data_IF_691562289051
#
_entry.id   IF_691562289051
#
_cell.length_a   1.000
_cell.length_b   1.000
_cell.length_c   1.000
_cell.angle_alpha   90.00
_cell.angle_beta   90.00
_cell.angle_gamma   90.00
#
_symmetry.space_group_name_H-M   'P 1'
#
loop_
_entity.id
_entity.type
_entity.pdbx_description
1 polymer ?
#
# COMPACT_ATOMS: atom_id res chain seq x y z
N UNK A 1 -4.91 2.52 -7.95
CA UNK A 1 -5.15 3.66 -7.53
C UNK A 1 -4.25 4.53 -7.90
N UNK A 2 -4.85 5.77 -8.23
CA UNK A 2 -4.29 6.97 -9.08
C UNK A 2 -4.30 8.44 -8.38
N UNK A 3 -3.30 9.03 -8.14
CA UNK A 3 -2.73 9.89 -7.70
C UNK A 3 -3.72 11.51 -7.39
N UNK A 4 -4.51 11.61 -8.62
CA UNK A 4 -4.98 12.45 -8.78
C UNK A 4 -6.80 12.15 -8.95
N UNK A 5 -7.69 13.21 -8.22
CA UNK A 5 -8.88 13.19 -8.37
C UNK A 5 -9.89 13.98 -9.44
N UNK A 6 -8.85 14.67 -9.32
CA UNK A 6 -9.98 15.69 -10.17
C UNK A 6 -8.40 17.36 -10.53
N UNK A 7 -8.32 17.39 -11.57
CA UNK A 7 -7.60 19.02 -11.61
C UNK A 7 -8.11 19.84 -13.11
N UNK A 8 -8.68 20.82 -12.03
CA UNK A 8 -9.27 21.92 -13.10
C UNK A 8 -8.42 22.40 -13.45
N UNK A 9 -8.20 22.37 -15.01
CA UNK A 9 -6.90 23.22 -16.08
C UNK A 9 -7.81 23.89 -17.04
N UNK A 10 -8.36 25.73 -16.38
CA UNK A 10 -8.92 26.56 -17.25
C UNK A 10 -8.12 27.15 -18.15
N UNK A 11 -7.87 27.44 -19.13
CA UNK A 11 -7.00 27.92 -20.27
C UNK A 11 -8.19 28.94 -20.97
N UNK A 12 -8.16 30.43 -20.55
CA UNK A 12 -8.65 31.20 -21.32
C UNK A 12 -8.19 31.48 -23.04
N UNK A 13 -8.91 31.97 -24.42
CA UNK A 13 -9.05 31.91 -25.44
C UNK A 13 -7.75 33.13 -25.29
N UNK A 14 -6.63 32.82 -26.12
CA UNK A 14 -5.75 34.01 -26.14
C UNK A 14 -4.78 34.54 -27.21
N UNK A 15 -4.65 35.42 -27.24
CA UNK A 15 -4.02 36.29 -29.10
C UNK A 15 -2.52 35.66 -29.22
N UNK A 16 -2.55 35.63 -30.29
CA UNK A 16 -1.15 35.19 -30.87
C UNK A 16 0.56 35.72 -29.76
N UNK A 17 0.77 34.90 -29.76
CA UNK A 17 2.07 35.79 -28.86
C UNK A 17 1.97 36.49 -27.34
N UNK A 18 0.83 35.66 -26.85
CA UNK A 18 1.16 36.24 -25.22
C UNK A 18 1.46 34.77 -24.62
N UNK A 19 2.28 35.25 -23.49
CA UNK A 19 2.52 34.46 -22.33
C UNK A 19 1.43 33.72 -21.00
N UNK A 20 1.19 33.04 -20.92
CA UNK A 20 -0.17 32.25 -20.22
C UNK A 20 0.52 31.78 -18.72
N UNK A 21 -0.15 32.58 -17.45
CA UNK A 21 -0.25 32.43 -16.50
C UNK A 21 -0.78 31.09 -15.83
N UNK A 22 -0.40 29.82 -15.77
CA UNK A 22 -1.27 28.45 -15.16
C UNK A 22 -1.15 28.43 -13.70
N UNK A 23 -1.98 28.66 -13.25
CA UNK A 23 -2.23 28.83 -11.84
C UNK A 23 -3.28 27.49 -11.22
N UNK A 24 -2.30 26.52 -10.64
CA UNK A 24 -2.44 24.65 -10.13
C UNK A 24 -2.81 25.04 -8.68
N UNK A 25 -4.01 25.11 -8.47
CA UNK A 25 -4.46 24.99 -7.04
C UNK A 25 -4.72 23.61 -7.02
N UNK A 26 -4.07 22.49 -5.67
CA UNK A 26 -4.00 21.36 -5.43
C UNK A 26 -4.52 20.92 -4.39
N UNK A 27 -5.74 20.33 -3.67
CA UNK A 27 -6.48 20.08 -2.16
C UNK A 27 -5.69 18.54 -2.27
N UNK A 28 -4.71 18.61 -1.30
CA UNK A 28 -3.65 17.56 -0.48
C UNK A 28 -5.07 16.46 0.13
N UNK A 29 -4.19 15.33 -0.26
CA UNK A 29 -4.98 13.94 0.53
C UNK A 29 -4.17 14.10 2.18
N UNK A 30 -4.91 12.85 2.69
CA UNK A 30 -4.27 12.70 4.03
C UNK A 30 -3.28 12.18 3.57
N UNK A 31 -1.39 12.47 4.60
CA UNK A 31 -0.73 12.28 4.01
C UNK A 31 -0.59 10.75 4.68
N UNK A 32 -1.30 10.09 5.73
CA UNK A 32 -1.12 8.80 6.56
C UNK A 32 -2.54 8.25 5.62
N UNK A 33 -2.14 6.94 5.44
CA UNK A 33 -3.61 6.39 5.48
C UNK A 33 -3.54 4.93 6.28
N UNK A 34 -4.37 4.10 6.61
CA UNK A 34 -4.55 3.02 7.45
C UNK A 34 -5.32 2.18 6.67
N UNK A 35 -4.64 0.68 6.85
CA UNK A 35 -5.95 -0.06 6.07
C UNK A 35 -5.78 -1.40 6.61
N UNK A 36 -7.09 -2.12 7.29
CA UNK A 36 -6.96 -3.24 7.83
C UNK A 36 -8.18 -3.98 7.00
N UNK A 37 -7.88 -5.68 7.21
CA UNK A 37 -9.01 -6.58 6.29
C UNK A 37 -9.31 -7.85 7.48
N UNK A 38 -10.10 -8.37 7.92
CA UNK A 38 -10.12 -9.27 8.67
C UNK A 38 -10.90 -10.39 7.59
N UNK A 39 -10.26 -11.82 7.35
CA UNK A 39 -11.57 -12.84 6.68
C UNK A 39 -11.31 -14.13 7.37
N UNK A 40 -11.97 -15.13 7.01
CA UNK A 40 -12.19 -16.37 7.01
C UNK A 40 -12.15 -17.28 6.00
N UNK A 41 -10.95 -18.06 6.06
CA UNK A 41 -10.61 -19.02 4.72
C UNK A 41 -10.00 -19.96 5.30
N UNK A 42 -9.68 -20.98 3.88
CA UNK A 42 -8.32 -21.91 4.33
C UNK A 42 -9.38 -22.96 4.64
N UNK A 43 -10.46 -23.71 3.67
CA UNK A 43 -11.19 -24.60 4.00
C UNK A 43 -10.69 -26.15 3.70
N UNK A 44 -9.69 -25.65 2.74
CA UNK A 44 -9.08 -26.80 1.80
C UNK A 44 -8.30 -27.58 2.65
N UNK A 45 -7.69 -26.68 3.83
CA UNK A 45 -6.71 -27.22 4.49
C UNK A 45 -7.16 -27.92 5.71
N UNK A 46 -8.09 -28.27 5.56
CA UNK A 46 -8.94 -29.06 6.90
C UNK A 46 -8.79 -30.33 6.06
N UNK A 47 -8.30 -30.93 4.70
CA UNK A 47 -8.82 -32.45 4.52
C UNK A 47 -8.03 -33.36 5.54
N UNK A 48 -8.87 -34.19 6.60
CA UNK A 48 -8.89 -34.95 7.27
C UNK A 48 -9.23 -34.87 8.77
N UNK A 49 -9.12 -33.33 8.87
CA UNK A 49 -9.80 -32.98 10.15
C UNK A 49 -11.25 -32.82 10.01
N UNK A 50 -12.27 -33.02 11.17
CA UNK A 50 -13.73 -32.13 11.34
C UNK A 50 -13.12 -30.90 11.97
N UNK A 51 -13.78 -29.98 11.51
CA UNK A 51 -13.93 -28.27 11.82
C UNK A 51 -14.41 -28.90 13.47
N UNK A 52 -13.39 -28.23 14.19
CA UNK A 52 -13.65 -28.08 15.85
C UNK A 52 -13.19 -26.41 16.40
N UNK A 53 -14.21 -26.30 17.60
CA UNK A 53 -14.46 -25.35 18.28
C UNK A 53 -12.14 -25.17 18.32
N UNK A 54 -11.82 -26.01 18.62
CA UNK A 54 -10.12 -25.84 18.85
C UNK A 54 -9.30 -25.44 17.70
N UNK A 55 -9.73 -26.06 16.71
CA UNK A 55 -9.17 -25.84 15.00
C UNK A 55 -10.02 -24.72 14.60
N UNK A 56 -10.58 -23.94 15.04
CA UNK A 56 -11.63 -22.69 14.27
C UNK A 56 -10.57 -21.32 13.89
N UNK A 57 -9.46 -21.83 15.03
CA UNK A 57 -8.31 -20.19 14.65
C UNK A 57 -7.28 -20.10 13.52
N UNK A 58 -7.70 -21.46 12.76
CA UNK A 58 -6.76 -22.40 11.41
C UNK A 58 -7.46 -21.11 10.14
N UNK A 59 -8.95 -20.51 10.53
CA UNK A 59 -9.26 -20.23 9.54
C UNK A 59 -8.90 -18.81 9.38
N UNK A 60 -8.89 -17.86 10.56
CA UNK A 60 -8.60 -16.50 10.53
C UNK A 60 -7.73 -16.10 9.58
N UNK A 61 -7.84 -14.79 9.09
CA UNK A 61 -7.16 -14.06 8.42
C UNK A 61 -7.08 -12.64 8.91
N UNK A 62 -5.90 -11.98 8.97
CA UNK A 62 -5.92 -10.76 9.30
C UNK A 62 -4.75 -9.84 8.05
N UNK A 63 -4.83 -9.02 7.67
CA UNK A 63 -4.10 -8.00 6.99
C UNK A 63 -3.84 -6.47 7.38
N UNK A 64 -2.80 -6.09 7.95
CA UNK A 64 -2.84 -4.82 7.98
C UNK A 64 -2.19 -3.70 6.90
N UNK A 65 -2.57 -2.82 6.91
CA UNK A 65 -1.38 -1.94 6.01
C UNK A 65 -1.69 -0.52 6.28
N UNK A 66 0.05 0.18 7.38
CA UNK A 66 0.32 1.38 7.42
C UNK A 66 0.82 2.51 5.88
N UNK A 67 0.91 3.23 6.05
CA UNK A 67 1.45 4.22 4.54
C UNK A 67 1.72 5.58 5.49
N UNK A 68 2.74 6.10 5.40
CA UNK A 68 3.22 7.14 5.15
C UNK A 68 3.63 8.16 3.96
N UNK A 69 2.76 8.59 3.06
CA UNK A 69 3.38 9.88 2.00
C UNK A 69 4.10 10.91 2.39
N UNK A 70 4.79 11.13 1.27
CA UNK A 70 5.58 12.98 1.47
C UNK A 70 6.11 12.85 3.02
N UNK A 71 6.40 11.43 3.47
CA UNK A 71 7.56 11.86 4.98
C UNK A 71 8.08 12.99 5.43
N UNK A 72 8.97 12.86 4.15
CA UNK A 72 10.05 14.42 4.29
C UNK A 72 9.26 15.72 3.14
N UNK A 73 8.40 15.61 3.01
CA UNK A 73 7.95 16.56 1.92
C UNK A 73 9.07 16.21 0.72
N UNK A 74 9.28 15.38 0.46
CA UNK A 74 10.13 15.10 -0.90
C UNK A 74 9.56 14.65 -2.00
N UNK A 75 8.35 13.49 -1.68
CA UNK A 75 7.56 12.66 -2.65
C UNK A 75 7.85 11.47 -1.79
N UNK A 76 8.56 10.84 -0.79
CA UNK A 76 8.90 9.63 -0.32
C UNK A 76 7.67 9.08 0.08
N UNK A 77 7.28 8.12 0.67
CA UNK A 77 6.74 6.38 0.85
C UNK A 77 7.47 5.67 1.72
N UNK A 78 6.53 6.11 2.87
CA UNK A 78 6.95 4.91 3.83
C UNK A 78 5.80 4.03 3.87
N UNK A 79 6.01 2.24 4.28
CA UNK A 79 4.47 1.80 4.41
C UNK A 79 5.45 0.80 5.03
N UNK A 80 3.92 0.31 5.92
CA UNK A 80 4.11 -1.00 6.98
C UNK A 80 2.91 -1.85 6.48
N UNK A 81 3.74 -3.27 6.11
CA UNK A 81 2.32 -4.14 5.67
C UNK A 81 2.52 -5.36 7.09
N UNK A 82 1.34 -5.93 7.28
CA UNK A 82 1.57 -7.12 8.23
C UNK A 82 0.61 -7.62 7.65
N UNK A 83 0.69 -9.20 7.81
CA UNK A 83 0.03 -10.29 7.16
C UNK A 83 0.17 -11.38 7.88
N UNK A 84 -1.48 -12.05 9.00
CA UNK A 84 -1.08 -12.92 10.09
C UNK A 84 -2.32 -13.91 9.63
N UNK A 85 -2.06 -15.09 9.54
CA UNK A 85 -3.01 -16.32 9.68
C UNK A 85 -2.23 -17.68 9.74
N UNK A 86 -2.75 -18.53 10.73
CA UNK A 86 -2.49 -19.70 11.16
C UNK A 86 -1.39 -20.23 10.65
N UNK A 87 -0.86 -19.93 9.35
CA UNK A 87 0.14 -20.78 8.71
C UNK A 87 1.28 -19.73 7.84
N UNK A 88 0.80 -18.72 7.77
CA UNK A 88 1.52 -17.59 7.61
C UNK A 88 1.88 -16.24 8.26
N UNK A 89 2.92 -15.94 8.38
CA UNK A 89 3.14 -14.63 9.41
C UNK A 89 4.22 -14.11 8.65
N UNK A 90 3.72 -12.77 8.22
CA UNK A 90 4.49 -12.22 7.52
C UNK A 90 4.51 -10.44 7.88
N UNK A 91 5.39 -9.61 7.68
CA UNK A 91 5.76 -8.49 8.14
C UNK A 91 7.16 -7.53 7.58
N UNK A 92 6.61 -6.64 7.11
CA UNK A 92 7.23 -6.02 5.92
C UNK A 92 7.25 -4.69 6.21
N UNK A 93 8.28 -3.85 6.04
CA UNK A 93 8.87 -2.06 5.82
C UNK A 93 8.72 -2.08 4.78
N UNK A 94 8.29 -0.72 3.95
CA UNK A 94 9.12 -0.38 2.41
C UNK A 94 9.29 0.96 2.72
N UNK A 95 10.75 1.39 2.37
CA UNK A 95 10.75 3.08 1.61
C UNK A 95 10.96 3.10 0.48
N UNK A 96 10.23 4.07 0.10
CA UNK A 96 10.61 4.54 -1.30
C UNK A 96 10.87 6.02 -1.54
N UNK A 97 12.12 5.74 -1.98
CA UNK A 97 13.29 7.41 -2.52
C UNK A 97 12.78 7.78 -3.78
N UNK A 98 12.29 8.64 -4.50
CA UNK A 98 11.65 9.42 -5.55
C UNK A 98 12.80 10.02 -5.99
N UNK A 99 12.78 10.02 -7.39
CA UNK A 99 13.76 11.29 -8.19
C UNK A 99 15.10 11.40 -7.28
N UNK A 100 15.46 9.77 -7.44
CA UNK A 100 17.35 9.47 -6.88
C UNK A 100 18.35 10.47 -7.91
N UNK A 101 18.32 10.64 -9.39
CA UNK A 101 18.85 10.93 -10.18
C UNK A 101 18.00 11.44 -11.26
N UNK A 102 16.86 10.92 -11.94
CA UNK A 102 15.87 12.30 -12.42
C UNK A 102 14.36 11.98 -12.45
N UNK A 103 13.41 12.31 -12.81
CA UNK A 103 11.88 12.66 -12.79
C UNK A 103 11.39 11.32 -12.93
N UNK A 104 11.98 10.04 -13.03
CA UNK A 104 11.66 8.68 -13.20
C UNK A 104 12.29 7.75 -12.41
N UNK A 105 13.46 8.42 -12.01
CA UNK A 105 14.11 6.77 -11.15
C UNK A 105 13.73 7.11 -9.21
N UNK A 106 13.46 5.78 -9.42
CA UNK A 106 13.03 5.67 -7.68
C UNK A 106 14.33 4.30 -7.51
N UNK A 107 14.27 4.61 -5.67
CA UNK A 107 15.23 3.29 -5.08
C UNK A 107 14.09 3.05 -4.02
N UNK A 108 13.45 1.75 -3.77
CA UNK A 108 12.88 0.70 -3.28
C UNK A 108 13.56 0.22 -2.22
N UNK A 109 13.52 0.52 -0.67
CA UNK A 109 14.09 -0.44 0.20
C UNK A 109 12.68 -1.38 1.24
N UNK A 110 12.96 -2.49 1.10
CA UNK A 110 11.99 -3.27 1.31
C UNK A 110 12.25 -4.86 2.63
N UNK A 111 12.64 -4.75 3.85
CA UNK A 111 12.89 -5.49 4.15
C UNK A 111 11.54 -6.43 4.81
N UNK A 112 11.82 -7.54 5.15
CA UNK A 112 10.78 -8.14 5.21
C UNK A 112 10.94 -9.19 6.41
N UNK A 113 9.83 -9.80 7.28
CA UNK A 113 10.60 -11.02 7.89
C UNK A 113 9.22 -11.99 7.33
N UNK A 114 9.35 -13.02 7.30
CA UNK A 114 8.04 -14.22 6.97
C UNK A 114 8.43 -15.42 7.84
N UNK A 115 7.57 -15.96 8.54
CA UNK A 115 7.36 -17.18 8.99
C UNK A 115 6.32 -17.87 8.34
N UNK A 116 6.77 -19.45 7.74
CA UNK A 116 5.66 -20.45 7.09
C UNK A 116 5.62 -21.14 7.72
N UNK A 117 4.72 -22.16 7.70
CA UNK A 117 4.64 -23.20 8.43
C UNK A 117 3.96 -24.03 7.33
N UNK A 118 4.91 -25.17 6.54
CA UNK A 118 4.77 -25.75 5.42
C UNK A 118 4.17 -26.69 5.73
N UNK A 119 3.19 -27.27 4.77
CA UNK A 119 3.63 -29.06 4.74
C UNK A 119 4.04 -28.99 3.64
N UNK A 120 5.33 -29.90 4.11
CA UNK A 120 6.29 -30.42 2.64
C UNK A 120 4.94 -31.74 2.11
N UNK A 121 4.88 -31.10 0.91
CA UNK A 121 4.36 -32.12 -0.18
C UNK A 121 5.28 -32.15 -1.54
#
# INVERSE_FOLDING_TARGET
>A
HHLLRFALISIPDQDQDSTINVLARVKERSLRSFSATFGIGNYDRFEGDPLTLSNSYKLFRAQASWSHRNARGKGELFSVNGKLSAFDLRLGASYLFPYVYNTKSSITISPFVQRRIERAY
#
